data_IF_173803728796
#
_entry.id   IF_173803728796
#
_cell.length_a   1.000
_cell.length_b   1.000
_cell.length_c   1.000
_cell.angle_alpha   90.00
_cell.angle_beta   90.00
_cell.angle_gamma   90.00
#
_symmetry.space_group_name_H-M   'P 1'
#
loop_
_entity.id
_entity.type
_entity.pdbx_description
1 polymer ?
#
# COMPACT_ATOMS: atom_id res chain seq x y z
N UNK A 1 -17.78 13.06 2.86
CA UNK A 1 -16.86 12.39 3.23
C UNK A 1 -15.85 12.09 2.00
N UNK A 2 -14.96 12.61 2.14
CA UNK A 2 -13.45 12.26 1.39
C UNK A 2 -12.30 12.11 2.08
N UNK A 3 -12.25 11.16 2.16
CA UNK A 3 -10.82 9.66 2.87
C UNK A 3 -9.73 11.04 2.10
N UNK A 4 -8.69 11.22 2.93
CA UNK A 4 -7.76 12.14 2.86
C UNK A 4 -6.35 11.43 2.22
N UNK A 5 -5.98 11.24 0.73
CA UNK A 5 -4.95 10.28 0.12
C UNK A 5 -3.71 11.43 0.46
N UNK A 6 -3.01 10.28 1.89
CA UNK A 6 -2.22 10.78 2.76
C UNK A 6 -0.91 10.59 1.83
N UNK A 7 -0.62 9.59 1.23
CA UNK A 7 1.24 9.51 0.25
C UNK A 7 0.30 9.61 -1.02
N UNK A 8 1.41 10.37 -1.87
CA UNK A 8 0.57 10.42 -3.57
C UNK A 8 1.55 9.16 -4.33
N UNK A 9 0.95 8.96 -5.15
CA UNK A 9 1.83 7.52 -5.58
C UNK A 9 2.73 8.28 -7.02
N UNK A 10 3.43 7.97 -7.14
CA UNK A 10 4.43 8.50 -8.89
C UNK A 10 3.65 7.79 -9.82
N UNK A 11 2.76 8.46 -10.67
CA UNK A 11 1.63 8.19 -11.69
C UNK A 11 2.22 7.48 -12.59
N UNK A 12 3.46 8.36 -13.29
CA UNK A 12 4.75 8.01 -14.53
C UNK A 12 5.56 6.18 -13.96
N UNK A 13 5.24 5.33 -14.88
CA UNK A 13 6.17 4.28 -14.75
C UNK A 13 5.38 3.21 -13.33
N UNK A 14 4.10 3.55 -12.79
CA UNK A 14 3.60 2.18 -12.08
C UNK A 14 2.89 1.35 -12.09
N UNK A 15 2.89 1.44 -13.67
CA UNK A 15 2.29 0.20 -14.65
C UNK A 15 3.01 0.54 -16.05
N UNK A 16 3.17 -1.10 -16.72
CA UNK A 16 3.67 -1.23 -17.88
C UNK A 16 2.46 -1.04 -18.79
N UNK A 17 0.96 -0.97 -17.91
CA UNK A 17 -0.09 -0.89 -18.83
C UNK A 17 -0.43 0.36 -19.31
N UNK A 18 -1.13 0.70 -20.99
CA UNK A 18 -1.98 1.98 -20.98
C UNK A 18 -3.24 2.40 -20.19
N UNK A 19 -3.04 3.97 -19.59
CA UNK A 19 -4.11 4.54 -18.92
C UNK A 19 -4.56 4.69 -17.70
N UNK A 20 -3.55 3.62 -16.57
CA UNK A 20 -3.39 2.89 -15.33
C UNK A 20 -3.06 4.12 -14.79
N UNK A 21 -1.72 5.29 -15.12
CA UNK A 21 -1.47 6.27 -14.77
C UNK A 21 -2.71 7.38 -14.59
N UNK A 22 -3.25 7.86 -15.42
CA UNK A 22 -4.35 8.73 -15.55
C UNK A 22 -5.89 8.41 -14.55
N UNK A 23 -6.02 7.08 -14.14
CA UNK A 23 -6.47 6.75 -13.15
C UNK A 23 -6.22 6.84 -11.63
N UNK A 24 -5.04 6.67 -11.66
CA UNK A 24 -4.57 7.08 -10.39
C UNK A 24 -4.59 8.22 -10.13
N UNK A 25 -4.34 9.15 -11.10
CA UNK A 25 -4.48 10.88 -10.91
C UNK A 25 -5.69 10.67 -10.32
N UNK A 26 -6.89 10.71 -11.51
CA UNK A 26 -8.46 10.62 -10.96
C UNK A 26 -8.65 10.33 -9.44
N UNK A 27 -8.06 9.51 -9.11
CA UNK A 27 -8.08 8.34 -7.82
C UNK A 27 -7.73 9.19 -6.59
N UNK A 28 -6.57 9.91 -6.79
CA UNK A 28 -6.10 11.04 -5.90
C UNK A 28 -6.61 12.13 -5.83
N UNK A 29 -7.00 12.74 -7.13
CA UNK A 29 -8.39 13.89 -6.79
C UNK A 29 -9.74 13.77 -6.47
N UNK A 30 -10.21 12.47 -6.44
CA UNK A 30 -11.34 12.32 -5.57
C UNK A 30 -11.04 11.97 -4.18
N UNK A 31 -9.93 11.71 -3.47
CA UNK A 31 -9.54 11.81 -2.67
C UNK A 31 -9.32 9.66 -2.47
N UNK A 32 -9.40 9.15 -3.42
CA UNK A 32 -9.64 7.51 -3.55
C UNK A 32 -8.67 6.78 -3.42
N UNK A 33 -8.37 6.04 -2.35
CA UNK A 33 -7.31 5.38 -2.02
C UNK A 33 -7.06 3.97 -2.98
N UNK A 34 -6.35 3.87 -3.66
CA UNK A 34 -6.05 2.30 -4.45
C UNK A 34 -5.02 1.52 -3.53
N UNK A 35 -4.05 0.61 -4.16
CA UNK A 35 -3.78 -0.73 -3.41
C UNK A 35 -2.75 0.02 -3.55
N UNK A 36 -1.79 0.96 -4.21
CA UNK A 36 -0.57 1.88 -4.30
C UNK A 36 -0.66 2.73 -3.42
N UNK A 37 -1.65 3.89 -2.82
CA UNK A 37 -1.22 4.44 -1.76
C UNK A 37 -1.68 3.15 -0.03
N UNK A 38 -1.91 2.77 -0.53
CA UNK A 38 -1.95 2.02 0.93
C UNK A 38 -0.58 1.16 1.06
N UNK A 39 -0.17 0.83 -0.05
CA UNK A 39 1.43 -0.27 0.13
C UNK A 39 2.25 1.03 0.30
N UNK A 40 2.35 2.04 -0.06
CA UNK A 40 3.17 3.37 0.30
C UNK A 40 2.51 3.65 2.03
N UNK A 41 1.68 3.78 2.58
CA UNK A 41 1.03 4.19 3.92
C UNK A 41 2.09 2.67 4.59
N UNK A 42 1.95 1.63 4.31
CA UNK A 42 2.24 0.61 4.76
C UNK A 42 4.26 0.35 5.37
N UNK A 43 4.66 1.20 4.58
CA UNK A 43 5.91 1.14 4.25
C UNK A 43 6.59 1.64 6.26
N UNK A 44 7.58 1.92 6.44
CA UNK A 44 8.53 0.54 6.32
C UNK A 44 7.56 -0.93 6.90
N UNK A 45 7.37 -1.72 5.74
CA UNK A 45 6.83 -3.40 6.69
C UNK A 45 7.29 -3.53 7.04
N UNK A 46 6.78 -4.62 8.41
CA UNK A 46 7.76 -5.36 9.40
C UNK A 46 8.60 -6.45 8.90
N UNK A 47 9.85 -6.62 9.04
CA UNK A 47 11.13 -7.32 8.73
C UNK A 47 10.79 -8.83 8.90
N UNK A 48 10.27 -8.86 10.43
CA UNK A 48 10.19 -10.23 10.61
C UNK A 48 9.15 -11.05 9.98
N UNK A 49 7.96 -10.43 9.39
CA UNK A 49 6.96 -10.86 8.92
C UNK A 49 7.56 -11.19 7.86
N UNK A 50 8.37 -10.28 6.38
CA UNK A 50 8.58 -10.32 5.38
C UNK A 50 9.86 -11.10 5.14
N UNK A 51 10.77 -11.62 5.91
CA UNK A 51 11.88 -12.81 6.33
C UNK A 51 11.21 -14.42 6.77
N UNK A 52 9.52 -14.11 7.39
CA UNK A 52 8.86 -15.50 7.56
C UNK A 52 9.35 -15.89 8.69
N UNK A 53 10.00 -15.29 9.71
CA UNK A 53 10.62 -15.33 11.07
C UNK A 53 9.36 -15.49 12.35
N UNK A 54 8.19 -14.59 11.97
CA UNK A 54 7.76 -14.14 12.89
C UNK A 54 6.41 -15.56 12.81
N UNK A 55 5.96 -16.07 13.86
CA UNK A 55 4.81 -16.97 13.61
C UNK A 55 3.58 -16.38 14.57
N UNK A 56 2.57 -17.23 14.31
CA UNK A 56 1.31 -16.43 14.88
C UNK A 56 0.47 -17.95 15.19
N UNK A 57 1.01 -19.04 15.65
CA UNK A 57 0.46 -20.42 15.22
C UNK A 57 -0.53 -21.09 16.55
N UNK A 58 0.12 -20.42 17.72
CA UNK A 58 -0.73 -20.71 19.46
C UNK A 58 -0.93 -19.16 19.74
N UNK A 59 -1.46 -19.19 20.99
CA UNK A 59 -2.44 -18.29 21.87
C UNK A 59 -1.03 -17.12 22.61
N UNK A 60 0.77 -18.40 22.81
CA UNK A 60 1.43 -17.74 22.93
C UNK A 60 2.39 -16.81 22.63
N UNK A 61 1.83 -16.79 21.34
CA UNK A 61 2.91 -15.96 20.31
C UNK A 61 2.41 -14.89 20.40
N UNK A 62 2.62 -13.56 19.31
CA UNK A 62 3.47 -13.48 18.58
C UNK A 62 4.88 -14.44 18.48
N UNK A 63 5.55 -15.05 18.00
CA UNK A 63 7.05 -15.29 18.19
C UNK A 63 7.75 -14.77 17.12
N UNK A 64 8.79 -13.97 17.49
CA UNK A 64 9.42 -13.40 16.77
C UNK A 64 11.12 -13.55 16.69
#
# INVERSE_FOLDING_TARGET
MKEHVRFKVASKGVSATENVEELLEKAEREGIETAWHRFIEQQPQCGFGLLGICCRNCAMGPCR
#
